data_IF_072990188189
#
_entry.id   IF_072990188189
#
_cell.length_a   1.000
_cell.length_b   1.000
_cell.length_c   1.000
_cell.angle_alpha   90.00
_cell.angle_beta   90.00
_cell.angle_gamma   90.00
#
_symmetry.space_group_name_H-M   'P 1'
#
loop_
_entity.id
_entity.type
_entity.pdbx_description
1 polymer ?
#
# COMPACT_ATOMS: atom_id res chain seq x y z
N UNK A 1 -1.91 0.17 13.44
CA UNK A 1 -1.61 0.83 12.44
C UNK A 1 -2.03 2.78 13.02
N UNK A 2 -1.27 3.60 13.06
CA UNK A 2 -1.51 4.77 13.89
C UNK A 2 -1.73 5.30 12.36
N UNK A 3 -2.82 6.38 12.69
CA UNK A 3 -3.76 6.97 11.85
C UNK A 3 -3.53 8.50 12.20
N UNK A 4 -3.34 9.17 11.27
CA UNK A 4 -3.43 10.89 11.67
C UNK A 4 -4.94 11.23 10.73
N UNK A 5 -5.78 11.56 11.96
CA UNK A 5 -7.22 11.96 11.60
C UNK A 5 -7.36 13.27 12.59
N UNK A 6 -7.96 14.40 11.48
CA UNK A 6 -7.88 15.53 11.08
C UNK A 6 -9.55 16.04 11.19
N UNK A 7 -10.20 15.22 11.11
CA UNK A 7 -11.80 15.36 10.85
C UNK A 7 -12.94 14.57 11.88
N UNK A 8 -14.22 15.06 11.81
CA UNK A 8 -15.08 14.39 12.70
C UNK A 8 -14.89 12.97 12.63
N UNK A 9 -14.14 12.63 11.36
CA UNK A 9 -14.21 11.02 11.62
C UNK A 9 -12.83 10.71 12.21
N UNK A 10 -12.78 10.14 12.83
CA UNK A 10 -11.87 9.38 14.21
C UNK A 10 -11.55 8.18 13.56
N UNK A 11 -10.97 7.95 12.68
CA UNK A 11 -10.67 6.79 11.78
C UNK A 11 -9.18 6.15 12.90
N UNK A 12 -9.64 5.64 14.01
CA UNK A 12 -8.68 5.22 15.14
C UNK A 12 -8.72 3.66 15.06
N UNK A 13 -9.29 3.11 13.90
CA UNK A 13 -9.24 1.87 13.71
C UNK A 13 -9.30 1.43 12.05
N UNK A 14 -8.77 1.05 11.13
CA UNK A 14 -8.79 0.25 9.85
C UNK A 14 -8.54 -0.78 9.87
N UNK A 15 -9.13 -1.80 9.42
CA UNK A 15 -9.10 -3.31 9.33
C UNK A 15 -8.48 -3.45 7.71
N UNK A 16 -6.94 -3.27 7.56
CA UNK A 16 -6.30 -3.45 6.29
C UNK A 16 -6.61 -4.80 5.98
N UNK A 17 -7.49 -5.16 5.27
CA UNK A 17 -7.70 -6.63 4.55
C UNK A 17 -6.35 -6.67 3.03
N UNK A 18 -5.07 -7.11 4.05
CA UNK A 18 -4.12 -7.65 3.31
C UNK A 18 -4.53 -8.88 2.69
N UNK A 19 -5.55 -9.65 3.09
CA UNK A 19 -5.50 -11.40 3.07
C UNK A 19 -6.58 -11.16 1.89
N UNK A 20 -7.06 -10.55 1.32
CA UNK A 20 -7.69 -10.31 -0.09
C UNK A 20 -7.00 -9.93 -1.26
N UNK A 21 -5.36 -10.99 -1.37
CA UNK A 21 -5.35 -10.92 -2.47
C UNK A 21 -6.26 -12.09 -3.34
N UNK A 22 -6.99 -11.56 -4.45
CA UNK A 22 -7.65 -12.37 -5.53
C UNK A 22 -7.09 -13.20 -6.38
N UNK A 23 -6.33 -13.44 -5.25
CA UNK A 23 -5.15 -14.82 -6.07
C UNK A 23 -5.91 -16.32 -5.83
N UNK A 24 -5.87 -16.87 -7.02
CA UNK A 24 -5.36 -17.50 -7.35
C UNK A 24 -4.58 -16.88 -8.95
N UNK A 25 -3.30 -16.31 -9.16
CA UNK A 25 -2.69 -15.79 -10.30
C UNK A 25 -3.31 -16.10 -11.83
N UNK A 26 -4.60 -16.69 -11.75
CA UNK A 26 -5.62 -16.94 -13.07
C UNK A 26 -6.52 -16.51 -12.69
N UNK A 27 -7.13 -15.10 -11.93
CA UNK A 27 -8.44 -14.09 -11.87
C UNK A 27 -8.48 -13.61 -13.23
N UNK A 28 -9.04 -13.97 -13.90
CA UNK A 28 -9.33 -13.30 -14.77
C UNK A 28 -10.77 -12.40 -15.09
N UNK A 29 -11.01 -11.30 -15.28
CA UNK A 29 -12.31 -10.94 -15.67
C UNK A 29 -13.21 -11.56 -16.05
N UNK A 30 -13.26 -12.32 -16.86
CA UNK A 30 -14.27 -13.66 -17.16
C UNK A 30 -14.12 -14.74 -16.28
N UNK A 31 -13.51 -15.09 -15.09
CA UNK A 31 -13.36 -16.39 -13.96
C UNK A 31 -13.66 -15.40 -12.88
N UNK A 32 -14.18 -14.10 -12.79
CA UNK A 32 -14.71 -13.27 -11.49
C UNK A 32 -15.51 -13.72 -10.53
N UNK A 33 -16.87 -14.26 -11.22
CA UNK A 33 -17.65 -15.18 -10.60
C UNK A 33 -17.22 -16.25 -9.62
N UNK A 34 -16.39 -17.18 -9.90
CA UNK A 34 -15.97 -18.15 -9.01
C UNK A 34 -14.91 -17.70 -8.10
N UNK A 35 -14.48 -16.60 -8.76
CA UNK A 35 -13.62 -16.03 -7.52
C UNK A 35 -14.13 -14.90 -6.59
N UNK A 36 -15.34 -14.52 -6.83
CA UNK A 36 -16.57 -13.71 -6.02
C UNK A 36 -16.92 -14.69 -4.58
N UNK A 37 -16.91 -16.30 -5.01
CA UNK A 37 -17.23 -16.94 -4.04
C UNK A 37 -16.31 -17.35 -2.74
N UNK A 38 -14.85 -17.28 -3.14
CA UNK A 38 -13.53 -17.14 -2.40
C UNK A 38 -13.48 -15.70 -1.80
N UNK A 39 -13.57 -14.72 -2.47
CA UNK A 39 -14.23 -13.57 -1.93
C UNK A 39 -15.03 -13.25 -0.78
N UNK A 40 -16.14 -13.80 -0.73
CA UNK A 40 -17.49 -13.69 -0.08
C UNK A 40 -16.89 -14.12 0.96
N UNK A 41 -16.21 -15.51 0.91
CA UNK A 41 -15.79 -16.51 2.54
C UNK A 41 -14.57 -15.26 3.39
N UNK A 42 -13.83 -14.49 2.40
CA UNK A 42 -12.97 -14.01 2.91
C UNK A 42 -13.43 -12.71 4.12
N UNK A 43 -14.13 -11.87 2.68
CA UNK A 43 -15.18 -11.01 3.50
C UNK A 43 -15.44 -11.52 4.99
N UNK A 44 -16.22 -12.36 4.92
CA UNK A 44 -17.22 -13.05 6.06
C UNK A 44 -15.94 -12.84 7.47
N UNK A 45 -14.57 -13.84 6.66
CA UNK A 45 -14.13 -13.95 7.95
C UNK A 45 -13.11 -12.58 8.58
N UNK A 46 -13.01 -11.83 7.71
CA UNK A 46 -12.39 -10.60 8.33
C UNK A 46 -13.25 -9.67 8.79
N UNK A 47 -14.14 -9.51 8.75
CA UNK A 47 -15.67 -9.25 9.43
C UNK A 47 -15.61 -9.84 11.08
N UNK A 48 -15.40 -11.18 11.08
CA UNK A 48 -15.75 -11.87 12.14
C UNK A 48 -14.41 -11.41 12.53
N UNK A 49 -13.00 -11.81 12.27
CA UNK A 49 -11.64 -11.24 12.71
C UNK A 49 -11.59 -9.87 13.49
N UNK A 50 -11.84 -8.91 12.70
CA UNK A 50 -11.95 -7.48 13.15
C UNK A 50 -12.91 -7.11 14.47
N UNK A 51 -14.31 -7.85 14.15
CA UNK A 51 -15.48 -7.66 14.98
C UNK A 51 -14.75 -8.39 16.67
N UNK A 52 -13.83 -9.44 16.32
CA UNK A 52 -13.46 -9.92 17.65
C UNK A 52 -12.05 -9.04 18.09
N UNK A 53 -11.56 -8.06 17.86
CA UNK A 53 -10.44 -7.16 18.17
C UNK A 53 -10.77 -5.74 18.43
N UNK A 54 -12.56 -5.76 17.96
CA UNK A 54 -12.44 -4.21 18.11
C UNK A 54 -12.28 -3.88 19.20
N UNK A 55 -12.19 -2.15 19.81
CA UNK A 55 -11.88 -1.31 21.07
C UNK A 55 -13.61 -0.82 20.87
N UNK A 56 -13.90 -0.36 22.04
CA UNK A 56 -15.27 0.11 22.22
C UNK A 56 -14.54 2.18 21.74
N UNK A 57 -15.88 2.35 20.75
CA UNK A 57 -15.69 3.39 20.55
C UNK A 57 -14.77 3.59 18.62
N UNK A 58 -14.12 2.80 18.66
CA UNK A 58 -13.71 2.72 17.48
C UNK A 58 -13.94 2.02 16.09
N UNK A 59 -14.17 3.06 15.31
CA UNK A 59 -14.99 2.92 13.68
C UNK A 59 -14.29 1.80 12.86
N UNK A 60 -14.57 0.80 11.96
CA UNK A 60 -14.16 0.08 11.50
C UNK A 60 -14.56 0.37 9.85
N UNK A 61 -13.59 0.36 8.97
CA UNK A 61 -13.26 1.00 7.51
C UNK A 61 -12.88 -0.49 7.48
N UNK A 62 -14.12 -0.81 5.85
CA UNK A 62 -13.34 -2.17 5.51
C UNK A 62 -12.23 -1.45 3.79
N UNK A 63 -11.50 -1.80 3.73
CA UNK A 63 -10.76 -2.01 2.46
C UNK A 63 -10.67 -2.72 1.58
N UNK A 64 -11.38 -2.50 0.35
CA UNK A 64 -12.03 -3.63 -0.43
C UNK A 64 -11.23 -4.32 -1.64
N UNK A 65 -9.47 -3.93 -1.50
CA UNK A 65 -8.55 -4.47 -2.09
C UNK A 65 -7.41 -3.02 -2.26
N UNK A 66 -6.36 -3.47 -2.65
CA UNK A 66 -5.35 -2.55 -3.07
C UNK A 66 -4.92 -2.90 -4.65
N UNK A 67 -4.91 -2.28 -5.54
CA UNK A 67 -3.77 -1.82 -6.62
C UNK A 67 -4.39 -3.14 -7.30
N UNK A 68 -5.54 -3.23 -7.94
CA UNK A 68 -5.78 -4.71 -8.76
C UNK A 68 -5.10 -4.06 -9.94
N UNK A 69 -5.18 -3.12 -10.65
CA UNK A 69 -4.94 -3.01 -11.99
C UNK A 69 -3.47 -4.08 -12.17
N UNK A 70 -2.37 -4.04 -11.10
CA UNK A 70 -1.35 -4.38 -10.88
C UNK A 70 -1.41 -6.10 -10.46
N UNK A 71 -1.80 -6.42 -9.25
CA UNK A 71 -2.25 -7.61 -8.47
C UNK A 71 -3.22 -8.30 -9.14
N UNK A 72 -4.16 -7.96 -9.49
CA UNK A 72 -4.65 -9.41 -10.60
C UNK A 72 -4.53 -9.00 -12.21
N UNK A 73 -4.81 -10.50 -12.96
CA UNK A 73 -5.14 -10.25 -13.94
C UNK A 73 -6.29 -9.84 -15.02
N UNK A 74 -6.67 -9.65 -15.95
CA UNK A 74 -7.37 -9.22 -16.38
C UNK A 74 -7.84 -7.23 -17.21
N UNK A 75 -6.67 -7.11 -16.33
CA UNK A 75 -6.45 -5.10 -16.69
C UNK A 75 -5.14 -4.65 -17.63
N UNK A 76 -4.17 -4.96 -17.07
CA UNK A 76 -3.10 -4.74 -17.44
C UNK A 76 -2.51 -6.52 -17.31
N UNK A 77 -1.58 -6.29 -19.29
CA UNK A 77 -1.65 -7.88 -19.96
C UNK A 77 -0.14 -8.38 -19.08
N UNK A 78 -0.43 -9.72 -18.69
CA UNK A 78 1.22 -9.96 -17.53
C UNK A 78 0.66 -10.69 -17.36
N UNK A 79 1.63 -11.75 -16.72
CA UNK A 79 1.65 -13.20 -15.90
C UNK A 79 2.20 -13.20 -14.56
N UNK A 80 2.72 -12.03 -14.21
CA UNK A 80 2.80 -11.41 -12.88
C UNK A 80 2.87 -9.70 -13.02
N UNK A 81 3.01 -9.15 -12.06
CA UNK A 81 3.22 -7.72 -11.42
C UNK A 81 4.09 -7.26 -12.09
N UNK A 82 5.33 -7.39 -12.49
CA UNK A 82 6.00 -6.89 -13.44
C UNK A 82 5.81 -6.64 -14.74
N UNK A 83 5.31 -7.91 -15.60
CA UNK A 83 4.92 -7.92 -16.57
C UNK A 83 3.70 -6.84 -16.87
N UNK A 84 2.59 -6.82 -15.75
CA UNK A 84 2.00 -5.89 -15.53
C UNK A 84 2.04 -4.77 -15.72
N UNK A 85 3.00 -4.12 -14.99
CA UNK A 85 4.03 -2.92 -14.20
C UNK A 85 4.44 -2.67 -16.39
N UNK A 86 5.20 -3.43 -16.51
CA UNK A 86 5.87 -3.43 -18.04
C UNK A 86 4.62 -3.08 -19.11
N UNK A 87 3.52 -3.87 -18.88
CA UNK A 87 2.54 -3.64 -20.07
C UNK A 87 1.64 -1.83 -19.88
N UNK A 88 1.65 -1.33 -18.57
CA UNK A 88 1.12 -0.53 -18.11
C UNK A 88 2.36 1.04 -18.99
N UNK A 89 3.44 0.62 -18.23
CA UNK A 89 4.63 1.83 -18.98
C UNK A 89 4.53 1.66 -20.40
N UNK A 90 4.31 0.95 -21.33
CA UNK A 90 4.25 0.73 -22.57
C UNK A 90 3.11 1.08 -23.03
N UNK A 91 1.97 0.98 -22.51
CA UNK A 91 0.59 1.42 -22.68
C UNK A 91 0.43 2.56 -24.16
N UNK A 92 1.43 3.35 -23.84
CA UNK A 92 1.73 4.50 -25.00
C UNK A 92 2.52 4.42 -25.62
N UNK A 93 3.56 3.42 -26.02
CA UNK A 93 4.38 3.24 -26.85
C UNK A 93 3.78 3.24 -28.41
N UNK A 94 3.94 4.13 -29.46
CA UNK A 94 3.72 4.35 -30.80
C UNK A 94 2.49 4.68 -31.01
N UNK A 95 1.56 5.02 -29.97
CA UNK A 95 0.37 5.97 -29.93
C UNK A 95 0.66 7.37 -30.27
N UNK A 96 -0.37 7.72 -30.61
CA UNK A 96 -0.65 9.02 -30.41
C UNK A 96 -1.36 9.27 -28.77
N UNK A 97 -1.39 10.67 -28.52
CA UNK A 97 -2.32 10.94 -27.32
C UNK A 97 -3.65 10.39 -27.36
N UNK A 98 -4.41 10.65 -28.10
CA UNK A 98 -5.79 9.90 -28.29
C UNK A 98 -5.81 8.54 -28.47
N UNK A 99 -5.46 8.08 -29.27
CA UNK A 99 -4.93 6.65 -28.82
C UNK A 99 -4.20 5.97 -27.68
N UNK A 100 -3.44 6.51 -27.08
CA UNK A 100 -2.81 6.34 -25.30
C UNK A 100 -4.42 6.61 -24.64
N UNK A 101 -5.02 7.57 -25.03
CA UNK A 101 -6.08 7.93 -23.88
C UNK A 101 -7.23 7.04 -23.81
N UNK A 102 -7.30 6.64 -24.91
CA UNK A 102 -8.73 5.64 -25.09
C UNK A 102 -8.15 4.08 -25.16
N UNK A 103 -6.74 3.61 -24.83
CA UNK A 103 -6.48 2.71 -24.49
C UNK A 103 -6.17 2.23 -22.61
N UNK A 104 -6.22 3.28 -22.53
CA UNK A 104 -6.09 3.66 -21.06
C UNK A 104 -7.82 3.85 -19.94
N UNK A 105 -8.38 4.37 -21.16
CA UNK A 105 -9.92 4.28 -20.41
C UNK A 105 -10.39 2.98 -20.94
N UNK A 106 -10.34 2.25 -22.02
CA UNK A 106 -10.77 0.83 -21.50
C UNK A 106 -10.00 -0.14 -20.33
N UNK A 107 -8.85 0.29 -20.28
CA UNK A 107 -8.33 -0.98 -18.77
C UNK A 107 -9.31 -0.29 -17.50
N UNK A 108 -9.87 1.14 -17.18
CA UNK A 108 -10.34 1.54 -16.10
C UNK A 108 -11.99 1.09 -16.24
N UNK A 109 -12.29 1.25 -17.70
CA UNK A 109 -13.79 0.52 -17.67
C UNK A 109 -13.50 -0.84 -17.13
N UNK A 110 -12.51 -2.10 -17.50
CA UNK A 110 -11.91 -3.48 -16.76
C UNK A 110 -11.88 -2.92 -15.60
N UNK A 111 -11.33 -2.15 -14.64
CA UNK A 111 -10.68 -2.16 -13.42
C UNK A 111 -12.39 -1.35 -12.57
N UNK A 112 -13.13 -0.86 -13.11
CA UNK A 112 -14.36 -0.07 -12.44
C UNK A 112 -15.13 -1.44 -12.15
N UNK A 113 -15.59 -2.07 -13.40
CA UNK A 113 -16.25 -3.53 -13.66
C UNK A 113 -15.66 -4.84 -12.49
N UNK A 114 -14.72 -4.65 -12.17
CA UNK A 114 -14.04 -5.76 -10.72
C UNK A 114 -14.81 -4.88 -9.59
N UNK A 115 -14.16 -3.35 -9.62
CA UNK A 115 -14.67 -2.48 -8.41
C UNK A 115 -15.73 -2.81 -7.86
N UNK A 116 -16.87 -2.25 -9.15
CA UNK A 116 -18.55 -2.43 -8.43
C UNK A 116 -19.02 -4.19 -8.42
N UNK A 117 -18.46 -4.95 -8.55
CA UNK A 117 -18.20 -6.40 -8.00
C UNK A 117 -18.01 -6.52 -6.61
N UNK A 118 -16.88 -6.64 -6.42
CA UNK A 118 -16.46 -6.15 -5.13
C UNK A 118 -16.85 -5.39 -4.07
N UNK A 119 -17.28 -4.14 -4.56
CA UNK A 119 -17.97 -3.22 -3.70
C UNK A 119 -19.11 -4.11 -2.75
N UNK A 120 -19.94 -4.48 -3.99
CA UNK A 120 -20.88 -5.00 -4.27
C UNK A 120 -21.07 -6.31 -3.08
N UNK A 121 -19.76 -6.76 -3.43
CA UNK A 121 -19.89 -8.38 -2.10
C UNK A 121 -19.86 -7.94 -0.84
N UNK A 122 -18.98 -6.63 -1.07
CA UNK A 122 -18.55 -6.25 0.47
C UNK A 122 -19.79 -5.60 1.52
N UNK A 123 -20.71 -4.96 0.56
CA UNK A 123 -21.86 -4.29 0.82
C UNK A 123 -23.24 -5.48 1.61
N UNK A 124 -22.97 -6.86 1.20
CA UNK A 124 -23.65 -7.58 1.16
C UNK A 124 -23.55 -8.10 2.57
N UNK A 125 -22.00 -7.69 2.85
CA UNK A 125 -21.78 -8.91 4.51
C UNK A 125 -21.52 -7.82 5.46
N UNK A 126 -21.14 -6.26 4.65
CA UNK A 126 -20.33 -5.28 6.02
C UNK A 126 -21.67 -3.98 5.61
N UNK A 127 -21.92 -3.54 6.55
CA UNK A 127 -22.64 -2.08 6.82
C UNK A 127 -22.29 -0.96 6.88
N UNK A 128 -21.00 -0.56 7.18
CA UNK A 128 -19.49 -0.01 7.71
C UNK A 128 -19.21 0.96 6.47
N UNK A 129 -18.10 1.66 6.99
CA UNK A 129 -17.26 2.45 5.81
C UNK A 129 -16.53 1.53 4.76
N UNK A 130 -17.00 1.82 3.53
CA UNK A 130 -15.72 0.70 2.60
C UNK A 130 -15.06 1.69 2.04
N UNK A 131 -13.99 1.10 1.86
CA UNK A 131 -12.88 2.03 0.53
C UNK A 131 -12.20 1.24 -0.05
N UNK A 132 -11.02 1.54 -0.98
CA UNK A 132 -10.59 0.57 -2.07
C UNK A 132 -8.94 1.42 -2.09
N UNK A 133 -7.94 0.80 -1.98
CA UNK A 133 -6.69 1.61 -1.88
C UNK A 133 -6.19 1.44 -3.18
N UNK A 134 -5.95 2.90 -3.49
CA UNK A 134 -5.70 2.74 -5.59
C UNK A 134 -4.43 3.03 -5.35
N UNK A 135 -3.85 2.93 -6.34
CA UNK A 135 -2.60 3.49 -7.20
C UNK A 135 -2.73 4.54 -7.77
N UNK A 136 -1.87 5.51 -7.85
CA UNK A 136 -2.21 6.95 -8.58
C UNK A 136 -2.57 6.88 -9.77
N UNK A 137 -2.01 5.64 -10.55
CA UNK A 137 -2.09 5.08 -12.20
C UNK A 137 -3.68 4.99 -12.57
N UNK A 138 -4.46 4.59 -11.19
CA UNK A 138 -5.47 3.96 -11.54
C UNK A 138 -6.61 4.49 -11.62
N UNK A 139 -7.82 5.34 -12.56
CA UNK A 139 -8.94 6.07 -12.62
C UNK A 139 -10.09 5.29 -11.80
N UNK A 140 -10.18 5.21 -10.69
CA UNK A 140 -11.26 4.83 -9.84
C UNK A 140 -12.78 5.27 -9.77
N UNK A 141 -13.50 4.86 -9.98
CA UNK A 141 -15.32 4.97 -9.71
C UNK A 141 -15.55 5.52 -8.29
N UNK A 142 -14.96 6.61 -7.71
CA UNK A 142 -14.92 6.65 -6.25
C UNK A 142 -16.62 6.79 -5.64
N UNK A 143 -17.57 6.94 -6.98
CA UNK A 143 -18.90 6.41 -6.36
C UNK A 143 -19.42 5.18 -5.53
N UNK A 144 -18.55 3.82 -6.10
CA UNK A 144 -18.34 3.11 -5.60
C UNK A 144 -18.13 2.86 -3.83
N UNK A 145 -17.70 3.98 -3.25
CA UNK A 145 -16.90 3.80 -1.55
C UNK A 145 -17.55 4.99 -1.30
N UNK A 146 -16.57 4.62 0.63
CA UNK A 146 -17.46 6.23 1.12
C UNK A 146 -16.36 6.63 1.19
N UNK A 147 -14.97 6.26 1.45
CA UNK A 147 -13.53 7.30 1.51
C UNK A 147 -12.69 7.05 0.18
N UNK A 148 -12.43 7.81 -0.61
CA UNK A 148 -11.40 7.79 -1.50
C UNK A 148 -9.69 7.65 -0.63
N UNK A 149 -9.63 6.49 -0.83
CA UNK A 149 -8.25 5.75 -1.03
C UNK A 149 -7.32 5.21 -1.51
N UNK A 150 -6.15 5.96 -1.70
CA UNK A 150 -4.61 5.78 -2.24
C UNK A 150 -3.64 6.03 -1.71
N UNK A 151 -3.02 5.05 -2.58
CA UNK A 151 -1.58 4.65 -2.00
C UNK A 151 -0.70 6.05 -2.97
N UNK A 152 -0.13 6.29 -1.90
CA UNK A 152 0.59 7.88 -2.28
C UNK A 152 2.05 8.37 -1.66
N UNK A 153 3.07 8.44 -2.70
CA UNK A 153 4.71 8.18 -2.33
C UNK A 153 4.87 8.69 -3.11
N UNK A 154 5.99 9.54 -2.51
CA UNK A 154 6.42 10.77 -3.28
C UNK A 154 8.49 10.17 -3.47
N UNK A 155 8.36 10.40 -4.83
CA UNK A 155 9.59 9.88 -5.89
C UNK A 155 10.46 11.07 -6.11
N UNK A 156 10.46 11.63 -7.15
CA UNK A 156 11.43 13.10 -7.64
C UNK A 156 10.57 14.06 -7.59
N UNK A 157 9.43 13.91 -7.12
CA UNK A 157 8.75 15.33 -7.42
C UNK A 157 9.08 16.28 -6.50
N UNK A 158 8.60 17.67 -6.64
CA UNK A 158 8.87 18.62 -5.75
C UNK A 158 7.53 18.17 -4.26
N UNK A 159 7.99 19.26 -3.46
CA UNK A 159 7.05 18.89 -2.60
C UNK A 159 5.86 19.34 -2.98
N UNK A 160 5.61 21.18 -3.39
CA UNK A 160 4.76 21.74 -3.78
C UNK A 160 4.00 20.52 -4.80
N UNK A 161 5.10 19.87 -6.02
CA UNK A 161 3.77 19.17 -6.84
C UNK A 161 3.07 17.77 -6.04
N UNK A 162 3.73 17.29 -5.06
CA UNK A 162 3.44 16.20 -4.26
C UNK A 162 1.61 16.80 -3.28
N UNK A 163 2.23 17.84 -2.94
CA UNK A 163 0.85 18.79 -1.76
C UNK A 163 -0.37 18.91 -2.60
N UNK A 164 0.02 19.29 -4.50
CA UNK A 164 -1.09 19.28 -5.34
C UNK A 164 -1.71 18.60 -6.01
N UNK A 165 -0.77 17.36 -5.94
CA UNK A 165 -1.06 15.97 -6.40
C UNK A 165 -1.88 15.08 -5.78
N UNK A 166 -2.03 15.56 -4.40
CA UNK A 166 -3.02 14.81 -3.10
C UNK A 166 -4.17 15.44 -3.62
N UNK A 167 -4.03 16.71 -3.71
CA UNK A 167 -5.55 17.72 -3.83
C UNK A 167 -6.54 17.53 -4.64
N UNK A 168 -6.15 16.83 -6.01
CA UNK A 168 -6.77 16.59 -6.80
C UNK A 168 -8.56 15.93 -6.10
N UNK A 169 -7.78 14.75 -5.43
CA UNK A 169 -8.47 13.86 -5.08
C UNK A 169 -10.22 14.48 -3.84
N UNK A 170 -9.79 15.54 -3.64
CA UNK A 170 -10.63 16.42 -3.19
C UNK A 170 -12.31 16.68 -4.02
N UNK A 171 -11.83 16.67 -5.12
CA UNK A 171 -13.13 16.94 -6.12
C UNK A 171 -13.93 15.89 -5.92
N UNK A 172 -13.63 14.60 -5.34
CA UNK A 172 -14.78 13.35 -5.18
C UNK A 172 -16.15 13.59 -4.39
N UNK A 173 -15.04 15.03 -3.17
CA UNK A 173 -16.41 15.27 -2.61
C UNK A 173 -16.41 14.27 -1.13
N UNK A 174 -15.63 14.29 -1.17
CA UNK A 174 -15.27 12.46 0.02
C UNK A 174 -14.39 12.59 1.24
N UNK A 175 -14.30 11.88 2.11
CA UNK A 175 -12.81 11.81 2.97
C UNK A 175 -11.81 11.16 2.39
N UNK A 176 -10.64 11.78 2.27
CA UNK A 176 -9.47 11.54 1.44
C UNK A 176 -8.48 10.82 2.67
N UNK A 177 -8.00 9.61 2.24
CA UNK A 177 -7.33 9.07 2.81
C UNK A 177 -6.19 8.30 2.08
N UNK A 178 -4.52 8.77 2.59
CA UNK A 178 -3.69 8.44 1.86
C UNK A 178 -3.55 6.67 2.65
N UNK A 179 -3.53 5.32 1.78
CA UNK A 179 -3.68 4.34 2.39
C UNK A 179 -2.27 3.79 2.65
N UNK A 180 -1.24 4.17 1.54
CA UNK A 180 0.25 3.92 1.92
C UNK A 180 1.13 5.17 1.54
N UNK A 181 2.09 5.32 2.54
CA UNK A 181 3.10 6.12 2.13
C UNK A 181 4.03 5.60 3.01
N UNK A 182 5.48 5.07 2.04
CA UNK A 182 6.90 4.47 3.26
C UNK A 182 7.75 4.86 2.20
N UNK A 183 8.94 4.04 2.82
CA UNK A 183 10.62 4.23 2.09
C UNK A 183 11.10 2.81 2.25
N UNK A 184 11.80 2.27 1.78
CA UNK A 184 12.62 1.73 2.11
C UNK A 184 14.03 1.90 2.79
N UNK A 185 15.02 1.21 3.51
CA UNK A 185 15.58 1.49 4.60
C UNK A 185 17.14 1.25 4.15
N UNK A 186 17.79 1.69 3.25
CA UNK A 186 18.98 2.18 2.27
C UNK A 186 19.33 3.64 1.28
N UNK A 187 20.23 4.00 1.29
CA UNK A 187 20.73 5.35 0.73
C UNK A 187 19.94 5.08 -0.57
N UNK A 188 19.44 6.21 -1.12
CA UNK A 188 19.45 6.86 -1.92
C UNK A 188 17.52 6.58 -2.39
N UNK A 189 16.85 5.49 -1.29
CA UNK A 189 15.20 4.91 -1.84
C UNK A 189 14.35 6.01 -1.34
N UNK A 190 14.83 7.08 -0.82
CA UNK A 190 13.94 8.26 -0.60
C UNK A 190 13.53 9.21 -2.73
N UNK A 191 14.35 8.81 -3.43
CA UNK A 191 14.19 9.55 -4.73
C UNK A 191 13.10 8.02 -5.38
N UNK A 192 12.77 6.81 -4.73
CA UNK A 192 12.46 6.19 -5.73
C UNK A 192 10.65 5.70 -5.36
N UNK A 193 10.21 6.27 -4.31
CA UNK A 193 9.48 5.77 -3.69
C UNK A 193 8.38 5.02 -3.50
N UNK A 194 7.05 4.81 -4.49
CA UNK A 194 6.46 2.92 -4.20
C UNK A 194 7.80 2.19 -5.13
N UNK A 195 9.01 2.61 -5.99
CA UNK A 195 9.54 1.56 -6.76
C UNK A 195 10.90 1.29 -6.11
N UNK A 196 11.25 1.67 -4.40
CA UNK A 196 12.32 1.50 -3.69
C UNK A 196 12.65 -0.19 -3.52
N UNK A 197 11.79 -0.79 -3.59
CA UNK A 197 12.14 -2.26 -2.85
C UNK A 197 12.44 -3.23 -4.34
N UNK A 198 12.18 -2.59 -5.60
CA UNK A 198 12.59 -3.02 -7.24
C UNK A 198 14.21 -3.00 -7.23
N UNK A 199 14.98 -2.36 -6.37
CA UNK A 199 16.57 -2.67 -6.15
C UNK A 199 16.68 -3.99 -6.03
N UNK A 200 15.94 -4.74 -5.22
CA UNK A 200 16.65 -6.21 -5.21
C UNK A 200 15.49 -7.06 -6.07
N UNK A 201 16.04 -7.70 -7.22
CA UNK A 201 15.39 -8.18 -8.40
C UNK A 201 15.08 -9.55 -8.15
N UNK A 202 16.04 -10.50 -6.92
CA UNK A 202 16.10 -11.84 -6.26
C UNK A 202 17.28 -12.17 -5.57
N UNK A 203 16.94 -13.14 -5.46
CA UNK A 203 18.13 -14.55 -4.73
C UNK A 203 18.37 -14.91 -5.33
N UNK A 204 19.88 -15.64 -5.08
CA UNK A 204 20.17 -16.51 -5.45
C UNK A 204 19.59 -18.17 -5.72
N UNK A 205 20.04 -19.17 -5.71
CA UNK A 205 19.26 -20.39 -5.37
C UNK A 205 19.21 -20.87 -4.27
N UNK A 206 20.28 -20.36 -3.64
CA UNK A 206 20.56 -21.22 -2.21
C UNK A 206 20.00 -20.53 -1.26
N UNK A 207 19.38 -19.08 -1.70
CA UNK A 207 18.69 -17.76 -0.99
C UNK A 207 19.89 -16.98 -0.22
N UNK A 208 21.06 -16.96 -0.37
CA UNK A 208 21.84 -16.89 0.48
C UNK A 208 22.37 -15.10 0.20
N UNK A 209 21.97 -15.01 -0.92
CA UNK A 209 22.86 -13.43 -2.28
C UNK A 209 21.46 -13.06 -2.56
N UNK A 210 21.92 -11.57 -2.39
CA UNK A 210 20.62 -11.00 -3.03
C UNK A 210 21.14 -10.59 -4.86
N UNK A 211 20.23 -10.68 -5.55
CA UNK A 211 20.14 -9.96 -7.02
C UNK A 211 20.12 -9.02 -6.75
N UNK A 212 20.82 -7.76 -6.83
CA UNK A 212 20.86 -6.86 -6.96
C UNK A 212 20.83 -6.04 -8.46
N UNK A 213 19.78 -4.67 -8.36
CA UNK A 213 19.33 -3.67 -9.90
C UNK A 213 21.54 -3.19 -9.53
N UNK A 214 22.16 -3.41 -11.02
CA UNK A 214 23.32 -2.60 -11.25
C UNK A 214 24.75 -3.83 -10.30
N UNK A 215 23.79 -4.73 -9.90
CA UNK A 215 24.97 -5.87 -9.49
C UNK A 215 25.64 -5.71 -7.91
N UNK A 216 25.49 -4.55 -7.49
CA UNK A 216 25.63 -4.32 -5.78
C UNK A 216 24.66 -4.04 -5.05
N UNK A 217 24.90 -4.74 -3.73
CA UNK A 217 23.53 -3.78 -2.57
C UNK A 217 23.82 -2.37 -2.24
N UNK A 218 22.38 -2.07 -2.08
CA UNK A 218 22.39 -0.93 -1.63
C UNK A 218 23.44 -0.79 0.14
N UNK A 219 23.39 0.40 0.47
CA UNK A 219 24.18 0.58 1.72
C UNK A 219 22.62 1.08 2.78
N UNK A 220 22.36 -0.16 4.02
CA UNK A 220 21.45 0.14 4.45
C UNK A 220 21.76 1.67 5.20
N UNK A 221 20.78 2.27 5.49
CA UNK A 221 20.37 3.82 5.96
C UNK A 221 18.70 4.08 6.72
N UNK A 222 18.73 3.41 8.08
CA UNK A 222 17.46 3.75 8.61
C UNK A 222 17.09 5.40 8.53
N UNK A 223 17.98 6.38 8.26
CA UNK A 223 17.55 7.70 9.00
C UNK A 223 16.96 7.90 7.73
N UNK A 224 17.57 7.72 6.19
CA UNK A 224 17.26 8.09 5.31
C UNK A 224 15.04 7.46 4.97
N UNK A 225 14.82 6.80 5.84
CA UNK A 225 13.79 6.17 6.01
C UNK A 225 13.03 6.69 7.22
N UNK A 226 13.45 6.97 8.04
CA UNK A 226 12.83 7.85 8.98
C UNK A 226 12.62 9.47 8.49
N UNK A 227 13.72 10.18 8.27
CA UNK A 227 13.13 11.39 7.78
C UNK A 227 12.45 11.56 6.48
N UNK A 228 12.37 10.58 5.44
CA UNK A 228 11.74 10.50 4.35
C UNK A 228 9.93 10.44 5.21
N UNK A 229 9.60 9.50 5.95
CA UNK A 229 8.32 9.78 6.30
C UNK A 229 8.17 10.42 7.11
N UNK A 230 8.90 11.25 7.95
CA UNK A 230 9.01 11.71 8.98
C UNK A 230 7.95 13.34 8.07
N UNK A 231 8.55 13.68 7.20
CA UNK A 231 8.73 14.43 5.83
C UNK A 231 7.56 14.49 5.16
N UNK A 232 7.17 13.03 4.83
CA UNK A 232 5.79 13.27 4.07
C UNK A 232 4.29 14.04 5.22
N UNK A 233 4.86 13.02 6.14
CA UNK A 233 3.54 13.13 7.12
C UNK A 233 3.39 15.29 7.47
N UNK A 234 4.88 15.62 7.41
CA UNK A 234 5.03 17.04 8.03
C UNK A 234 3.94 17.71 6.42
N UNK A 235 4.44 17.14 4.94
CA UNK A 235 3.96 17.84 4.18
C UNK A 235 2.44 17.94 3.61
N UNK A 236 1.77 16.45 4.27
CA UNK A 236 0.41 16.45 3.97
C UNK A 236 -0.47 16.08 5.48
N UNK A 237 0.00 17.18 6.38
CA UNK A 237 -0.86 17.14 7.80
C UNK A 237 -1.36 18.29 7.72
N UNK A 238 -1.80 19.31 6.70
CA UNK A 238 -2.03 20.67 6.54
C UNK A 238 -3.23 20.56 5.58
N UNK A 239 -3.03 19.65 4.36
CA UNK A 239 -3.56 19.32 3.63
C UNK A 239 -5.49 18.95 3.85
N UNK A 240 -6.00 18.61 2.99
CA UNK A 240 -7.54 18.14 3.13
C UNK A 240 -7.73 16.64 3.51
N UNK A 241 -6.35 15.99 3.71
CA UNK A 241 -6.82 14.57 3.94
C UNK A 241 -7.60 14.34 5.47
N UNK A 242 -8.13 13.16 5.18
CA UNK A 242 -8.78 12.46 6.17
C UNK A 242 -7.80 11.80 7.41
N UNK A 243 -6.77 11.44 7.24
CA UNK A 243 -5.72 10.23 7.36
C UNK A 243 -4.95 9.63 6.67
N UNK A 244 -4.15 9.16 7.31
CA UNK A 244 -2.75 8.65 6.70
C UNK A 244 -1.74 7.39 7.42
N UNK A 245 -1.48 5.87 6.82
CA UNK A 245 -1.29 5.32 7.00
C UNK A 245 -0.04 4.91 6.33
N UNK A 246 1.34 5.02 7.50
CA UNK A 246 2.72 4.62 6.87
C UNK A 246 2.78 2.87 6.34
N UNK A 247 2.92 2.45 5.08
CA UNK A 247 3.43 1.26 5.02
C UNK A 247 4.87 1.35 5.26
N UNK A 248 4.88 -0.37 6.13
CA UNK A 248 4.34 -0.77 6.76
C UNK A 248 5.03 -1.14 8.10
N UNK A 249 4.15 -1.53 9.34
CA UNK A 249 4.97 -2.06 10.24
C UNK A 249 5.86 -2.76 10.15
N UNK A 250 5.93 -4.41 10.00
CA UNK A 250 6.61 -5.38 9.71
C UNK A 250 6.59 -6.05 8.42
N UNK A 251 7.20 -6.51 7.77
CA UNK A 251 7.85 -7.47 6.64
C UNK A 251 8.17 -8.56 6.66
N UNK A 252 7.66 -9.97 7.24
CA UNK A 252 8.56 -10.79 7.71
C UNK A 252 8.69 -11.71 6.30
N UNK A 253 8.57 -11.30 4.99
CA UNK A 253 8.76 -11.89 3.74
C UNK A 253 10.32 -11.75 3.20
N UNK A 254 10.51 -11.04 4.01
CA UNK A 254 11.70 -9.94 3.73
C UNK A 254 12.76 -9.69 4.65
N UNK A 255 13.15 -10.55 5.38
CA UNK A 255 13.80 -10.45 6.71
C UNK A 255 15.09 -10.46 6.74
N UNK A 256 15.77 -9.15 7.94
CA UNK A 256 17.31 -9.01 7.94
C UNK A 256 17.65 -10.41 8.79
N UNK A 257 19.00 -10.67 7.58
CA UNK A 257 19.81 -11.96 8.05
C UNK A 257 21.30 -10.73 8.45
N UNK A 258 21.60 -11.08 10.28
CA UNK A 258 22.80 -10.58 10.09
C UNK A 258 24.35 -11.30 9.33
N UNK A 259 24.97 -10.30 8.92
CA UNK A 259 26.25 -11.23 8.18
C UNK A 259 25.82 -11.80 6.95
N UNK A 260 24.43 -11.70 6.39
CA UNK A 260 23.99 -12.45 4.91
C UNK A 260 23.15 -11.29 4.33
N UNK A 261 22.38 -12.24 3.70
CA UNK A 261 21.21 -11.61 2.75
C UNK A 261 20.12 -10.13 3.74
N UNK A 262 20.43 -8.89 3.61
CA UNK A 262 19.82 -8.01 4.50
C UNK A 262 18.09 -7.80 3.39
N UNK A 263 17.22 -8.63 2.93
CA UNK A 263 16.38 -8.49 2.16
C UNK A 263 15.70 -7.08 2.90
N UNK A 264 15.48 -6.60 4.59
CA UNK A 264 14.89 -5.88 5.33
C UNK A 264 14.78 -4.49 4.95
N UNK A 265 16.33 -4.28 4.64
CA UNK A 265 16.70 -2.91 4.02
C UNK A 265 15.59 -2.43 2.50
N UNK A 266 15.35 -3.35 1.98
CA UNK A 266 14.72 -3.43 0.84
C UNK A 266 13.17 -3.34 1.06
N UNK A 267 12.58 -3.33 2.37
CA UNK A 267 10.76 -3.57 2.28
C UNK A 267 11.09 -2.02 2.91
N UNK A 268 9.75 -1.87 2.85
CA UNK A 268 9.06 -0.17 3.53
C UNK A 268 8.70 -0.72 5.33
N UNK A 269 9.20 -1.76 5.82
CA UNK A 269 8.99 -2.25 7.07
C UNK A 269 9.34 -1.18 8.05
N UNK A 270 8.98 -0.71 9.29
CA UNK A 270 9.53 0.37 10.23
C UNK A 270 10.50 -0.22 11.59
N UNK A 271 9.90 -1.93 11.72
CA UNK A 271 10.50 -2.55 12.51
C UNK A 271 11.56 -3.93 11.48
N UNK A 272 12.61 -4.46 11.93
CA UNK A 272 13.61 -5.38 11.25
C UNK A 272 12.89 -6.37 11.73
N UNK A 273 12.59 -7.29 11.16
CA UNK A 273 12.22 -8.53 11.01
C UNK A 273 13.20 -10.03 11.26
N UNK A 274 13.34 -10.77 11.61
CA UNK A 274 14.14 -12.00 11.46
C UNK A 274 13.69 -13.28 11.13
N UNK A 275 14.32 -14.13 10.57
CA UNK A 275 13.59 -15.92 9.93
C UNK A 275 13.61 -16.49 11.48
N UNK A 276 12.22 -17.19 11.24
CA UNK A 276 11.27 -17.36 12.03
C UNK A 276 12.45 -18.76 12.77
N UNK A 277 13.23 -19.22 12.32
CA UNK A 277 14.33 -20.44 12.39
C UNK A 277 15.41 -19.81 13.18
N UNK A 278 15.55 -18.36 13.08
CA UNK A 278 17.24 -17.83 13.72
C UNK A 278 16.67 -17.57 15.76
N UNK A 279 17.62 -17.34 16.14
CA UNK A 279 17.80 -17.40 17.37
C UNK A 279 16.85 -15.49 17.82
N UNK A 280 16.95 -14.93 17.20
CA UNK A 280 16.48 -13.61 17.00
C UNK A 280 14.93 -13.79 16.91
N UNK A 281 14.15 -14.28 15.82
CA UNK A 281 12.73 -14.44 15.60
C UNK A 281 12.24 -15.24 16.37
N UNK A 282 13.18 -16.14 17.50
CA UNK A 282 12.41 -17.14 18.55
C UNK A 282 11.63 -16.06 19.72
N UNK A 283 12.47 -14.85 19.81
CA UNK A 283 12.01 -13.89 20.89
C UNK A 283 11.04 -13.41 20.91
N UNK A 284 10.38 -12.64 21.41
CA UNK A 284 8.94 -12.18 21.65
C UNK A 284 9.69 -10.49 22.34
N UNK A 285 9.42 -9.48 21.26
CA UNK A 285 8.78 -9.53 20.22
C UNK A 285 9.58 -9.96 19.12
N UNK A 286 9.41 -10.46 18.10
CA UNK A 286 9.93 -11.20 17.42
C UNK A 286 10.79 -10.58 15.74
N UNK A 287 10.85 -8.95 16.45
CA UNK A 287 11.15 -7.98 15.80
C UNK A 287 12.10 -7.01 16.82
N UNK A 288 12.62 -6.46 15.64
CA UNK A 288 13.67 -4.51 16.67
C UNK A 288 13.12 -3.67 15.42
N UNK A 289 12.79 -2.62 16.08
CA UNK A 289 12.55 -1.28 15.89
C UNK A 289 13.50 -0.85 15.03
N UNK A 290 13.48 -0.17 13.85
CA UNK A 290 14.41 0.86 12.98
C UNK A 290 14.64 1.83 13.62
N UNK A 291 15.17 3.24 12.96
CA UNK A 291 14.66 4.92 13.25
C UNK A 291 13.34 5.09 12.73
N UNK A 292 13.23 4.55 11.69
CA UNK A 292 11.52 5.29 11.58
C UNK A 292 10.29 5.01 12.57
N UNK A 293 10.40 4.00 12.82
CA UNK A 293 9.54 3.29 14.19
C UNK A 293 9.83 4.64 15.41
N UNK A 294 10.97 4.82 15.60
CA UNK A 294 10.67 6.03 16.84
C UNK A 294 10.86 7.31 16.65
N UNK A 295 11.09 7.65 15.23
CA UNK A 295 10.51 8.24 14.29
C UNK A 295 9.00 9.07 14.65
N UNK A 296 8.71 8.35 14.03
CA UNK A 296 6.94 8.37 13.62
C UNK A 296 6.27 8.16 15.23
N UNK A 297 6.87 7.41 16.51
CA UNK A 297 6.58 7.53 17.56
C UNK A 297 6.29 8.81 18.19
N UNK A 298 7.71 9.72 17.76
CA UNK A 298 7.71 11.50 17.85
C UNK A 298 6.21 12.34 17.52
N UNK A 299 6.78 11.95 16.00
CA UNK A 299 5.48 12.92 15.09
C UNK A 299 4.28 12.80 15.95
N UNK A 300 3.87 11.63 15.90
CA UNK A 300 2.31 11.04 16.52
C UNK A 300 2.23 11.63 17.57
N UNK A 301 3.06 11.84 18.74
CA UNK A 301 2.90 12.50 19.93
C UNK A 301 2.93 14.28 20.11
N UNK A 302 3.56 14.98 18.86
CA UNK A 302 3.31 15.67 18.27
C UNK A 302 1.90 16.48 18.05
N UNK A 303 1.84 15.54 17.24
CA UNK A 303 0.19 15.83 16.49
C UNK A 303 -0.76 15.45 17.52
N UNK A 304 -0.91 14.76 18.44
CA UNK A 304 -1.91 14.92 19.61
C UNK A 304 -1.37 15.88 20.70
N UNK A 305 -0.72 16.64 21.08
CA UNK A 305 -0.45 17.85 21.39
C UNK A 305 -1.18 18.56 21.10
N UNK A 306 -0.80 19.27 19.29
CA UNK A 306 -1.57 20.42 18.85
C UNK A 306 -2.88 20.26 18.45
N UNK A 307 -3.66 19.09 18.37
CA UNK A 307 -5.26 18.72 18.26
C UNK A 307 -5.75 18.86 19.89
N UNK A 308 -4.98 19.10 21.27
CA UNK A 308 -5.62 19.51 22.49
C UNK A 308 -5.26 21.16 22.56
#
# INVERSE_FOLDING_TARGET
>A
MMSLAKTPWDFRGVVYDVGLRFTPESCSVDSLDTALVAYDMSVIANILRANAVRQEGVDLVFVAGCEYSLFNEGVFAGKDINGRLASLMSLGEGKDMAAFQRSLQEKYQDLNRILARVSQAVRQNYKGLVTYASGTWEDVDWSLFDIVGVDYYRDRQTAEAYVNGIQRYARHGKPVVVMEVGCCAYRGAARMGSAGHTVLQGTTPDGKTGIYQGGTPPIRDEREQADYVQTQIELLKDTEISGLFVYVFSFPIMPYRPGGLDQDMTSYAIVKTYPADSGRGRMMPPWEPKEAFYRLAEVYRGLERAGE
#
